data_IF_433246675316
#
_entry.id   IF_433246675316
#
_cell.length_a   1.000
_cell.length_b   1.000
_cell.length_c   1.000
_cell.angle_alpha   90.00
_cell.angle_beta   90.00
_cell.angle_gamma   90.00
#
_symmetry.space_group_name_H-M   'P 1'
#
loop_
_entity.id
_entity.type
_entity.pdbx_description
1 polymer ?
#
# COMPACT_ATOMS: atom_id res chain seq x y z
N UNK A 1 -41.58 3.83 -3.21
CA UNK A 1 -41.03 2.62 -3.63
C UNK A 1 -40.68 2.21 -2.31
N UNK A 2 -40.97 1.16 -2.26
CA UNK A 2 -40.71 -0.20 -1.41
C UNK A 2 -39.76 -0.90 -1.93
N UNK A 3 -38.35 -0.48 -1.15
CA UNK A 3 -37.10 -1.29 -2.05
C UNK A 3 -37.11 -2.71 -1.30
N UNK A 4 -37.38 -3.84 -2.18
CA UNK A 4 -37.47 -5.57 -1.73
C UNK A 4 -36.08 -5.98 -1.29
N UNK A 5 -34.95 -5.55 -1.40
CA UNK A 5 -33.85 -5.75 -1.30
C UNK A 5 -33.11 -5.18 -0.38
N UNK A 6 -32.54 -6.00 0.97
CA UNK A 6 -31.79 -5.79 1.23
C UNK A 6 -30.85 -4.60 1.24
N UNK A 7 -30.48 -3.79 2.30
CA UNK A 7 -29.51 -2.49 1.92
C UNK A 7 -27.75 -3.00 1.61
N UNK A 8 -27.30 -3.13 1.03
CA UNK A 8 -26.13 -3.03 0.68
C UNK A 8 -25.14 -2.53 0.70
N UNK A 9 -24.46 -2.84 2.23
CA UNK A 9 -23.17 -1.40 2.67
C UNK A 9 -22.17 -1.08 1.72
N UNK A 10 -22.19 -0.13 1.55
CA UNK A 10 -20.60 0.31 0.60
C UNK A 10 -19.79 0.16 1.26
N UNK A 11 -18.47 -0.11 0.28
CA UNK A 11 -17.07 -0.01 0.74
C UNK A 11 -16.65 0.96 1.47
N UNK A 12 -16.41 1.25 2.57
CA UNK A 12 -15.42 2.35 3.14
C UNK A 12 -14.11 1.63 3.38
N UNK A 13 -13.46 3.48 3.18
CA UNK A 13 -11.99 3.23 3.09
C UNK A 13 -11.51 3.10 4.49
N UNK A 14 -10.60 2.02 4.38
CA UNK A 14 -9.89 2.54 5.65
C UNK A 14 -8.65 3.44 5.51
N UNK A 15 -8.88 4.20 6.47
CA UNK A 15 -7.95 5.65 6.58
C UNK A 15 -6.83 4.93 8.37
N UNK A 16 -5.92 4.34 7.16
CA UNK A 16 -4.66 3.96 8.22
C UNK A 16 -3.94 5.03 8.69
N UNK A 17 -3.91 5.33 10.00
CA UNK A 17 -2.83 6.60 10.35
C UNK A 17 -1.46 6.13 10.32
N UNK A 18 -0.92 7.20 9.36
CA UNK A 18 0.81 7.33 9.63
C UNK A 18 1.44 6.07 9.25
N UNK A 19 0.55 5.41 7.64
CA UNK A 19 1.11 4.89 7.08
C UNK A 19 2.71 4.87 6.56
N UNK A 20 3.02 5.84 6.34
CA UNK A 20 4.40 6.16 5.74
C UNK A 20 5.34 5.49 6.43
N UNK A 21 5.38 5.52 7.50
CA UNK A 21 6.36 5.00 9.20
C UNK A 21 6.39 3.90 9.26
N UNK A 22 5.36 2.40 8.29
CA UNK A 22 5.55 2.07 8.36
C UNK A 22 6.93 1.25 7.21
N UNK A 23 7.21 1.76 6.40
CA UNK A 23 7.98 1.17 5.46
C UNK A 23 9.44 1.31 6.17
N UNK A 24 10.01 2.12 7.03
CA UNK A 24 11.29 2.29 7.31
C UNK A 24 11.20 1.81 8.49
N UNK A 25 12.61 1.28 8.66
CA UNK A 25 12.93 1.04 9.55
C UNK A 25 14.48 1.89 10.14
N UNK A 26 14.91 2.72 11.74
CA UNK A 26 15.57 3.73 11.76
C UNK A 26 16.32 2.79 12.24
N UNK A 27 17.68 2.62 12.38
CA UNK A 27 18.66 1.54 13.36
C UNK A 27 18.91 2.75 14.25
N UNK A 28 19.88 2.43 16.00
CA UNK A 28 19.77 3.47 16.87
C UNK A 28 21.24 4.23 16.00
N UNK A 29 22.11 3.71 15.19
CA UNK A 29 22.81 4.96 14.67
C UNK A 29 22.10 5.87 13.59
N UNK A 30 20.86 5.50 13.75
CA UNK A 30 20.46 6.72 12.68
C UNK A 30 20.28 5.86 11.03
N UNK A 31 20.62 5.03 10.62
CA UNK A 31 21.15 4.71 9.45
C UNK A 31 18.96 4.29 8.51
N UNK A 32 18.37 4.72 7.89
CA UNK A 32 17.66 4.18 7.55
C UNK A 32 17.82 3.15 6.22
N UNK A 33 16.94 1.68 6.62
CA UNK A 33 16.44 0.75 5.99
C UNK A 33 15.28 0.93 5.29
N UNK A 34 15.12 0.43 4.28
CA UNK A 34 14.10 -0.08 3.33
C UNK A 34 13.13 -1.01 3.31
N UNK A 35 11.91 -1.12 4.23
CA UNK A 35 11.75 -2.35 4.40
C UNK A 35 10.52 -3.24 2.88
N UNK A 36 10.59 -2.50 1.97
CA UNK A 36 9.64 -2.65 0.64
C UNK A 36 10.44 -2.43 0.10
N UNK A 37 10.18 -3.20 -1.45
CA UNK A 37 10.61 -3.54 -2.67
C UNK A 37 9.82 -2.14 -3.40
N UNK A 38 10.88 -1.68 -4.00
CA UNK A 38 10.75 -0.49 -5.09
C UNK A 38 10.61 -1.04 -6.33
N UNK A 39 9.29 -0.21 -6.92
CA UNK A 39 8.92 -0.54 -8.57
C UNK A 39 9.59 -0.43 -9.27
N UNK A 40 10.18 -1.03 -10.64
CA UNK A 40 10.70 -0.79 -11.34
C UNK A 40 10.47 -0.36 -12.56
N UNK A 41 8.91 0.19 -12.69
CA UNK A 41 8.36 0.60 -13.53
C UNK A 41 9.03 2.26 -13.63
N UNK A 42 9.62 2.69 -14.93
CA UNK A 42 9.97 3.94 -14.81
C UNK A 42 8.93 5.06 -14.59
N UNK A 43 7.66 4.60 -14.57
CA UNK A 43 6.70 5.77 -14.34
C UNK A 43 6.32 6.02 -12.93
N UNK A 44 6.85 4.53 -11.98
CA UNK A 44 6.44 4.33 -10.83
C UNK A 44 7.65 5.30 -9.92
N UNK A 45 9.15 5.00 -10.16
CA UNK A 45 10.12 5.89 -9.87
C UNK A 45 10.55 5.04 -8.50
N UNK A 46 11.60 5.46 -7.86
CA UNK A 46 12.64 5.35 -6.87
C UNK A 46 11.67 5.52 -5.35
N UNK A 47 10.58 7.03 -5.83
CA UNK A 47 9.66 6.74 -4.21
C UNK A 47 8.33 6.11 -4.29
N UNK A 48 8.35 4.61 -5.18
CA UNK A 48 6.53 4.11 -5.21
C UNK A 48 7.48 2.75 -4.31
N UNK A 49 7.28 2.41 -3.10
CA UNK A 49 7.34 1.23 -3.04
C UNK A 49 6.00 -0.05 -2.82
N UNK A 50 6.14 -1.43 -3.51
CA UNK A 50 5.39 -2.06 -3.74
C UNK A 50 4.50 -2.53 -2.33
N UNK A 51 3.62 -3.01 -2.50
CA UNK A 51 2.72 -4.04 -1.35
C UNK A 51 3.45 -5.44 -1.55
N UNK A 52 3.38 -5.74 -0.12
CA UNK A 52 3.95 -7.07 -0.11
C UNK A 52 3.13 -7.65 0.72
N UNK A 53 2.45 -8.66 -0.29
CA UNK A 53 1.30 -9.53 0.00
C UNK A 53 2.03 -10.86 0.12
N UNK A 54 1.74 -12.22 0.70
CA UNK A 54 2.15 -13.55 1.29
C UNK A 54 2.67 -14.12 -0.16
N UNK A 55 2.26 -14.15 -1.26
CA UNK A 55 2.55 -14.69 -2.62
C UNK A 55 2.87 -13.95 -3.62
N UNK A 56 2.75 -12.28 -3.38
CA UNK A 56 3.36 -10.98 -4.52
C UNK A 56 3.79 -10.01 -4.18
N UNK A 57 4.44 -9.37 -4.80
CA UNK A 57 4.40 -7.97 -5.04
C UNK A 57 3.86 -6.92 -5.61
N UNK A 58 2.56 -6.01 -4.75
CA UNK A 58 1.84 -5.41 -5.84
C UNK A 58 2.18 -3.93 -5.43
N UNK A 59 2.07 -3.11 -7.16
CA UNK A 59 2.37 -1.80 -7.34
C UNK A 59 0.86 -1.05 -7.28
N UNK A 60 0.63 -0.41 -6.35
CA UNK A 60 -0.60 0.13 -6.33
C UNK A 60 -0.78 1.62 -7.38
N UNK A 61 0.52 1.80 -8.25
CA UNK A 61 0.23 3.15 -8.91
C UNK A 61 0.29 2.63 -10.47
N UNK A 62 1.04 1.43 -11.05
CA UNK A 62 1.14 0.84 -12.37
C UNK A 62 0.53 -0.44 -11.92
N UNK A 63 0.01 -1.12 -11.51
CA UNK A 63 -0.84 -2.62 -11.34
C UNK A 63 -0.15 -3.73 -11.57
N UNK A 64 1.45 -3.36 -11.14
CA UNK A 64 2.31 -4.42 -11.64
C UNK A 64 2.22 -5.17 -10.38
N UNK A 65 2.16 -6.41 -11.00
CA UNK A 65 2.40 -7.44 -9.48
C UNK A 65 3.78 -8.34 -9.67
#
# INVERSE_FOLDING_TARGET
KTYTKPKKMKHKKKKVKLAVLQFYKVDESGKVQRLRKECPNAECGAGTFMANHFDRHYCGKCGLT
#
